data_IF_227172204686
#
_entry.id   IF_227172204686
#
_cell.length_a   1.000
_cell.length_b   1.000
_cell.length_c   1.000
_cell.angle_alpha   90.00
_cell.angle_beta   90.00
_cell.angle_gamma   90.00
#
_symmetry.space_group_name_H-M   'P 1'
#
loop_
_entity.id
_entity.type
_entity.pdbx_description
1 polymer ?
#
# COMPACT_ATOMS: atom_id res chain seq x y z
N UNK A 1 21.36 -4.75 8.90
CA UNK A 1 21.74 -3.42 9.03
C UNK A 1 21.61 -2.97 7.92
N UNK A 2 20.49 -2.25 7.54
CA UNK A 2 20.33 -1.10 6.42
C UNK A 2 21.55 -0.46 6.23
N UNK A 3 22.41 -0.11 5.54
CA UNK A 3 23.43 1.26 5.64
C UNK A 3 22.95 2.13 5.53
N UNK A 4 22.77 3.02 6.32
CA UNK A 4 22.41 4.17 6.47
C UNK A 4 22.75 5.42 5.29
N UNK A 5 23.83 4.91 4.96
CA UNK A 5 23.69 5.63 3.53
C UNK A 5 23.44 5.49 2.36
N UNK A 6 22.11 4.32 2.40
CA UNK A 6 21.27 3.59 1.63
C UNK A 6 20.04 4.71 1.55
N UNK A 7 19.41 5.11 2.68
CA UNK A 7 18.14 5.92 3.34
C UNK A 7 18.74 7.16 2.55
N UNK A 8 19.80 7.86 2.73
CA UNK A 8 20.10 9.36 2.82
C UNK A 8 20.27 9.27 0.78
N UNK A 9 20.78 8.34 0.23
CA UNK A 9 20.92 7.98 -1.22
C UNK A 9 19.82 8.42 -2.05
N UNK A 10 18.87 7.11 -1.12
CA UNK A 10 17.45 6.93 -1.52
C UNK A 10 16.68 8.25 -1.70
N UNK A 11 16.92 9.23 -0.90
CA UNK A 11 16.17 10.46 -0.43
C UNK A 11 16.82 11.55 -1.74
N UNK A 12 17.98 11.29 -1.77
CA UNK A 12 18.58 12.42 -2.80
C UNK A 12 18.49 11.93 -4.15
N UNK A 13 18.53 10.77 -4.81
CA UNK A 13 18.11 10.38 -6.24
C UNK A 13 16.56 9.20 -6.18
N UNK A 14 15.62 10.03 -6.11
CA UNK A 14 14.16 9.43 -6.09
C UNK A 14 14.41 8.80 -7.78
N UNK A 15 13.35 7.65 -7.49
CA UNK A 15 13.12 7.13 -9.38
C UNK A 15 12.53 7.84 -10.56
N UNK A 16 12.99 7.94 -11.68
CA UNK A 16 11.67 8.86 -12.30
C UNK A 16 10.99 8.43 -11.89
N UNK A 17 10.01 9.29 -13.08
CA UNK A 17 8.48 9.47 -13.10
C UNK A 17 8.50 8.55 -14.10
N UNK A 18 7.35 7.55 -14.00
CA UNK A 18 7.02 5.99 -14.30
C UNK A 18 6.07 7.05 -15.59
N UNK A 19 6.93 7.72 -16.34
CA UNK A 19 6.06 8.26 -17.63
C UNK A 19 6.24 7.76 -19.00
N UNK A 20 7.07 7.12 -19.19
CA UNK A 20 6.72 5.39 -20.02
C UNK A 20 5.29 4.64 -19.82
N UNK A 21 5.13 4.12 -19.14
CA UNK A 21 4.35 3.90 -18.62
C UNK A 21 2.48 3.95 -18.98
N UNK A 22 2.05 2.90 -19.85
CA UNK A 22 0.20 3.61 -20.01
C UNK A 22 -0.30 2.87 -18.76
N UNK A 23 -1.37 3.40 -18.58
CA UNK A 23 -2.58 2.84 -17.72
C UNK A 23 -3.93 2.50 -18.20
N UNK A 24 -4.32 3.58 -19.80
CA UNK A 24 -4.94 3.70 -20.61
C UNK A 24 -6.26 2.78 -20.69
N UNK A 25 -7.56 2.53 -20.43
CA UNK A 25 -8.66 1.42 -20.28
C UNK A 25 -8.09 0.62 -19.00
N UNK A 26 -7.09 0.79 -18.12
CA UNK A 26 -7.11 -0.36 -17.06
C UNK A 26 -7.95 -0.10 -16.37
N UNK A 27 -8.47 -0.48 -15.44
CA UNK A 27 -9.12 -0.35 -14.27
C UNK A 27 -8.17 -0.11 -13.24
N UNK A 28 -8.16 0.46 -11.87
CA UNK A 28 -6.72 0.38 -11.35
C UNK A 28 -7.47 0.49 -9.95
N UNK A 29 -7.24 -0.18 -8.85
CA UNK A 29 -7.74 -0.35 -7.41
C UNK A 29 -6.58 0.46 -6.35
N UNK A 30 -6.88 1.63 -6.20
CA UNK A 30 -5.72 1.90 -4.85
C UNK A 30 -6.59 1.74 -3.27
N UNK A 31 -6.05 1.36 -2.49
CA UNK A 31 -5.91 1.66 -1.11
C UNK A 31 -5.73 2.57 -0.40
N UNK A 32 -6.27 3.05 0.88
CA UNK A 32 -5.45 4.07 1.20
C UNK A 32 -5.42 5.36 0.58
N UNK A 33 -6.40 5.37 -0.57
CA UNK A 33 -6.00 6.53 -1.63
C UNK A 33 -6.10 8.23 -1.19
N UNK A 34 -6.30 8.31 0.22
CA UNK A 34 -7.52 9.74 0.44
C UNK A 34 -6.01 10.35 1.02
N UNK A 35 -4.97 9.88 1.01
CA UNK A 35 -2.99 10.62 1.68
C UNK A 35 -2.76 9.72 1.27
N UNK A 36 -1.35 10.70 1.50
CA UNK A 36 0.30 10.24 1.51
C UNK A 36 0.35 9.07 0.43
N UNK A 37 1.04 7.68 0.19
CA UNK A 37 1.57 7.38 -1.17
C UNK A 37 0.66 6.56 -1.37
N UNK A 38 -0.29 6.02 -1.08
CA UNK A 38 -2.11 6.54 -2.06
C UNK A 38 -2.59 7.06 -2.87
N UNK A 39 -2.65 8.40 -2.30
CA UNK A 39 -3.12 9.54 -3.28
C UNK A 39 -1.94 9.70 -4.31
N UNK A 40 -0.81 9.61 -3.99
CA UNK A 40 0.06 10.10 -5.15
C UNK A 40 0.12 9.01 -6.22
N UNK A 41 -0.09 7.89 -5.65
CA UNK A 41 0.16 6.58 -6.57
C UNK A 41 -1.21 7.05 -7.51
N UNK A 42 -2.31 7.16 -6.67
CA UNK A 42 -3.82 7.19 -7.41
C UNK A 42 -3.67 8.66 -8.68
N UNK A 43 -3.16 9.67 -8.21
CA UNK A 43 -2.44 10.54 -9.05
C UNK A 43 -1.85 10.50 -10.60
N UNK A 44 -0.81 9.64 -10.36
CA UNK A 44 0.03 9.25 -11.00
C UNK A 44 -0.69 7.87 -11.90
N UNK A 45 -1.15 7.17 -11.80
CA UNK A 45 -2.47 6.24 -12.41
C UNK A 45 -3.05 6.87 -13.53
N UNK A 46 -3.90 7.91 -12.58
CA UNK A 46 -4.90 8.71 -13.21
C UNK A 46 -3.91 9.49 -14.22
N UNK A 47 -3.23 10.22 -13.92
CA UNK A 47 -1.87 10.82 -15.22
C UNK A 47 -1.33 9.68 -16.39
N UNK A 48 -1.34 8.62 -16.49
CA UNK A 48 -1.39 7.73 -17.18
C UNK A 48 -2.18 6.95 -18.08
N UNK A 49 -3.20 7.32 -17.54
CA UNK A 49 -4.72 7.36 -18.19
C UNK A 49 -5.48 6.28 -18.07
N UNK A 50 -5.51 5.73 -16.19
CA UNK A 50 -5.79 4.75 -15.68
C UNK A 50 -7.73 5.26 -15.84
N UNK A 51 -8.67 4.29 -15.99
CA UNK A 51 -9.59 3.93 -15.96
C UNK A 51 -10.67 3.12 -16.23
N UNK A 52 -11.38 2.51 -15.23
CA UNK A 52 -11.83 3.20 -13.77
C UNK A 52 -11.22 3.38 -13.21
N UNK A 53 -10.95 4.49 -12.48
CA UNK A 53 -9.84 4.30 -10.49
C UNK A 53 -10.80 3.84 -9.41
N UNK A 54 -10.92 3.05 -8.97
CA UNK A 54 -11.46 2.75 -7.71
C UNK A 54 -10.50 2.81 -6.73
N UNK A 55 -11.22 3.75 -5.63
CA UNK A 55 -10.90 4.27 -4.54
C UNK A 55 -11.23 3.46 -3.24
N UNK A 56 -10.45 3.05 -2.66
CA UNK A 56 -10.51 1.98 -1.40
C UNK A 56 -10.32 2.93 -0.86
N UNK A 57 -11.47 3.23 0.41
CA UNK A 57 -10.82 4.61 1.68
C UNK A 57 -11.96 4.14 2.83
N UNK A 58 -11.71 4.50 3.53
CA UNK A 58 -12.02 4.11 5.07
C UNK A 58 -14.00 4.95 5.52
N UNK A 59 -13.82 6.18 4.31
CA UNK A 59 -15.55 6.64 4.77
C UNK A 59 -15.34 7.57 3.43
N UNK A 60 -16.56 7.61 2.37
CA UNK A 60 -17.21 7.76 1.06
C UNK A 60 -16.58 9.83 0.75
N UNK A 61 -16.82 9.81 2.43
CA UNK A 61 -16.64 11.37 2.65
C UNK A 61 -14.77 11.38 1.82
N UNK A 62 -14.26 11.31 2.40
CA UNK A 62 -12.38 10.59 2.05
C UNK A 62 -12.51 10.68 0.49
N UNK A 63 -13.13 9.61 0.30
CA UNK A 63 -13.02 9.27 -1.18
C UNK A 63 -13.27 10.21 -1.87
N UNK A 64 -14.58 11.20 -1.88
CA UNK A 64 -14.90 12.38 -2.36
C UNK A 64 -13.98 13.93 -2.69
N UNK A 65 -13.09 13.63 -1.11
CA UNK A 65 -12.25 14.28 -1.22
C UNK A 65 -11.09 13.93 -1.63
N UNK A 66 -10.44 12.60 -2.10
CA UNK A 66 -9.39 12.27 -2.78
C UNK A 66 -9.22 12.07 -4.20
N UNK A 67 -11.24 12.23 -4.31
CA UNK A 67 -11.63 12.54 -6.18
C UNK A 67 -10.98 13.92 -6.82
N UNK A 68 -11.21 14.98 -5.46
CA UNK A 68 -11.60 16.40 -6.25
C UNK A 68 -9.77 16.51 -6.31
N UNK A 69 -9.15 16.34 -5.19
CA UNK A 69 -7.92 16.49 -5.38
C UNK A 69 -7.49 15.72 -6.66
N UNK A 70 -7.17 14.55 -7.15
CA UNK A 70 -7.02 14.08 -8.43
C UNK A 70 -7.70 14.74 -9.42
N UNK A 71 -8.63 15.04 -9.26
CA UNK A 71 -9.00 15.77 -10.63
C UNK A 71 -8.27 17.27 -11.12
N UNK A 72 -8.15 18.07 -9.88
CA UNK A 72 -7.88 19.13 -9.63
C UNK A 72 -6.19 18.83 -10.46
N UNK A 73 -5.58 17.77 -9.81
CA UNK A 73 -4.25 18.25 -9.90
C UNK A 73 -3.72 17.04 -11.78
N UNK A 74 -5.03 16.39 -12.24
CA UNK A 74 -4.87 15.59 -13.26
C UNK A 74 -5.32 16.02 -14.49
N UNK A 75 -6.56 17.00 -13.77
CA UNK A 75 -7.67 17.69 -14.74
C UNK A 75 -8.27 16.24 -15.77
N UNK A 76 -8.10 15.37 -15.03
CA UNK A 76 -8.90 14.43 -15.47
C UNK A 76 -10.97 14.15 -15.39
N UNK A 77 -11.33 13.13 -16.22
CA UNK A 77 -12.82 13.28 -16.31
C UNK A 77 -13.40 12.47 -14.84
N UNK A 78 -14.37 13.37 -14.11
CA UNK A 78 -15.48 12.66 -13.14
C UNK A 78 -15.72 11.87 -12.97
N UNK A 79 -16.45 11.24 -14.02
CA UNK A 79 -16.78 9.58 -13.86
C UNK A 79 -16.16 8.20 -14.25
N UNK A 80 -14.71 8.83 -14.40
CA UNK A 80 -13.66 7.41 -14.15
C UNK A 80 -14.03 6.88 -12.55
N UNK A 81 -13.83 7.57 -11.69
CA UNK A 81 -13.50 7.61 -10.79
C UNK A 81 -14.76 6.67 -9.92
N UNK A 82 -14.61 5.31 -9.02
CA UNK A 82 -15.47 4.41 -8.17
C UNK A 82 -15.09 4.73 -6.47
N UNK A 83 -15.86 5.43 -5.99
CA UNK A 83 -15.24 5.33 -4.23
C UNK A 83 -16.38 4.34 -3.57
N UNK A 84 -15.30 3.18 -3.08
CA UNK A 84 -16.04 2.20 -2.24
C UNK A 84 -14.79 2.00 -0.93
N UNK A 85 -16.05 1.99 0.14
CA UNK A 85 -15.47 2.20 1.30
C UNK A 85 -14.91 0.95 1.64
N UNK A 86 -13.94 1.11 2.49
CA UNK A 86 -12.74 -0.38 2.96
C UNK A 86 -12.62 0.01 4.59
N UNK A 87 -12.57 -0.33 5.53
CA UNK A 87 -12.11 -0.41 6.56
C UNK A 87 -10.99 -1.81 6.99
N UNK A 88 -9.99 -1.55 6.63
CA UNK A 88 -8.72 -2.64 7.42
C UNK A 88 -8.65 -3.25 8.74
N UNK A 89 -9.66 -2.53 9.33
CA UNK A 89 -9.84 -2.94 11.09
C UNK A 89 -10.89 -3.68 10.69
N UNK A 90 -11.71 -4.24 10.30
CA UNK A 90 -12.94 -5.07 10.05
C UNK A 90 -12.65 -6.37 9.08
N UNK A 91 -12.68 -7.62 8.92
CA UNK A 91 -12.63 -7.97 8.18
C UNK A 91 -13.67 -8.34 7.55
N UNK A 92 -14.96 -8.32 8.13
CA UNK A 92 -16.09 -8.22 7.37
C UNK A 92 -16.46 -7.29 6.38
N UNK A 93 -16.50 -5.64 6.55
CA UNK A 93 -15.47 -4.78 6.14
C UNK A 93 -14.90 -5.33 4.74
N UNK A 94 -13.37 -5.97 4.97
CA UNK A 94 -12.53 -6.51 3.53
C UNK A 94 -13.14 -7.35 2.91
N UNK A 95 -14.54 -8.68 2.95
CA UNK A 95 -15.46 -9.26 2.50
C UNK A 95 -16.39 -8.38 1.73
N UNK A 96 -17.17 -7.48 2.58
CA UNK A 96 -18.34 -6.43 1.73
C UNK A 96 -17.15 -5.53 0.23
N UNK A 97 -16.33 -5.42 0.85
CA UNK A 97 -15.60 -4.37 -0.27
C UNK A 97 -15.33 -5.38 -1.69
N UNK A 98 -14.89 -6.72 -1.16
CA UNK A 98 -14.47 -7.27 -1.95
C UNK A 98 -15.40 -7.83 -2.99
N UNK A 99 -16.71 -8.06 -2.18
CA UNK A 99 -17.90 -8.52 -2.92
C UNK A 99 -18.82 -7.35 -3.78
N UNK A 100 -18.62 -5.59 -3.44
CA UNK A 100 -19.11 -4.60 -4.12
C UNK A 100 -18.23 -4.32 -5.10
N UNK A 101 -16.92 -4.53 -5.09
CA UNK A 101 -16.00 -4.36 -6.26
C UNK A 101 -16.27 -5.08 -6.95
N UNK A 102 -16.42 -6.65 -7.26
CA UNK A 102 -16.55 -7.60 -8.07
C UNK A 102 -18.25 -7.80 -8.92
N UNK A 103 -19.17 -7.08 -7.77
CA UNK A 103 -20.12 -6.74 -8.88
C UNK A 103 -20.29 -5.25 -9.87
N UNK A 104 -19.35 -4.48 -9.16
CA UNK A 104 -19.24 -3.31 -9.65
C UNK A 104 -18.22 -2.63 -10.96
N UNK A 105 -17.29 -3.60 -10.88
CA UNK A 105 -15.75 -3.60 -11.52
C UNK A 105 -15.59 -5.46 -12.52
N UNK A 106 -15.94 -4.65 -13.90
CA UNK A 106 -15.99 -6.58 -14.82
C UNK A 106 -14.46 -6.83 -14.68
N UNK A 107 -13.52 -6.12 -14.48
CA UNK A 107 -11.99 -6.50 -14.90
C UNK A 107 -11.25 -5.49 -13.80
N UNK A 108 -10.36 -5.85 -13.31
CA UNK A 108 -9.65 -5.37 -12.39
C UNK A 108 -7.92 -5.50 -12.96
N UNK A 109 -7.19 -4.59 -12.98
CA UNK A 109 -5.60 -4.72 -13.86
C UNK A 109 -4.35 -4.09 -12.96
N UNK A 110 -5.06 -3.69 -11.81
CA UNK A 110 -3.76 -3.17 -10.78
C UNK A 110 -4.72 -3.16 -9.21
N UNK A 111 -4.21 -4.05 -8.50
CA UNK A 111 -5.19 -3.73 -6.93
C UNK A 111 -3.26 -3.48 -6.37
N UNK A 112 -3.49 -1.78 -5.94
CA UNK A 112 -2.23 -1.07 -5.23
C UNK A 112 -2.87 -1.08 -3.66
N UNK A 113 -2.39 -1.79 -3.03
CA UNK A 113 -3.00 -2.12 -1.34
C UNK A 113 -1.50 -1.17 -0.60
N UNK A 114 -1.85 0.13 -0.50
CA UNK A 114 -1.39 1.17 0.22
C UNK A 114 -2.00 1.67 1.22
N UNK A 115 -3.14 0.98 1.98
CA UNK A 115 -3.61 1.31 3.24
C UNK A 115 -2.58 0.94 4.29
N UNK A 116 -2.31 1.62 5.34
CA UNK A 116 -2.06 1.08 6.69
C UNK A 116 -1.57 2.20 7.52
N UNK A 117 -1.36 1.84 9.03
CA UNK A 117 -1.39 2.80 10.47
C UNK A 117 -0.29 2.35 10.99
N UNK A 118 0.29 3.88 11.47
CA UNK A 118 0.91 3.60 13.04
C UNK A 118 0.59 4.35 13.79
N UNK A 119 0.41 2.93 15.18
CA UNK A 119 -0.27 3.39 16.28
C UNK A 119 0.84 3.44 17.60
N UNK A 120 0.85 4.51 18.20
CA UNK A 120 1.22 4.35 19.62
C UNK A 120 1.02 3.44 20.80
N UNK A 121 -0.19 3.24 20.32
CA UNK A 121 -1.20 2.55 21.91
C UNK A 121 -1.32 0.99 21.34
N UNK A 122 -1.04 0.13 22.21
CA UNK A 122 -1.54 -1.60 21.63
C UNK A 122 -3.24 -1.22 21.82
N UNK A 123 -4.08 -1.40 21.01
CA UNK A 123 -5.66 -1.13 20.76
C UNK A 123 -6.14 -2.56 19.75
N UNK A 124 -6.74 -3.21 20.33
CA UNK A 124 -7.57 -4.23 19.40
C UNK A 124 -8.97 -4.21 18.34
N UNK A 125 -8.51 -4.70 17.68
CA UNK A 125 -9.90 -4.14 16.44
C UNK A 125 -10.71 -5.26 17.02
N UNK A 126 -12.37 -4.80 16.22
CA UNK A 126 -13.37 -5.72 16.57
C UNK A 126 -13.54 -7.25 15.96
N UNK A 127 -12.10 -7.95 15.47
CA UNK A 127 -11.89 -8.81 14.95
C UNK A 127 -10.98 -9.69 15.94
N UNK A 128 -10.12 -9.14 17.09
CA UNK A 128 -9.91 -9.80 18.37
C UNK A 128 -7.97 -9.71 17.89
N UNK A 129 -7.72 -8.62 17.32
CA UNK A 129 -6.41 -8.80 16.70
C UNK A 129 -5.67 -7.51 17.36
N UNK A 130 -4.57 -6.63 17.55
CA UNK A 130 -4.04 -6.10 17.70
C UNK A 130 -4.48 -4.94 16.07
N UNK A 131 -4.44 -3.96 16.41
CA UNK A 131 -4.85 -3.05 15.30
C UNK A 131 -3.96 -2.80 14.27
N UNK A 132 -2.16 -2.81 14.50
CA UNK A 132 -1.17 -2.72 13.53
C UNK A 132 -1.11 -3.59 13.27
N UNK A 133 -1.33 -4.98 13.53
CA UNK A 133 -0.92 -5.78 13.39
C UNK A 133 -2.02 -6.61 12.22
N UNK A 134 -3.44 -6.13 12.55
CA UNK A 134 -4.29 -6.36 11.31
C UNK A 134 -4.68 -5.93 10.19
N UNK A 135 -4.52 -4.43 10.42
CA UNK A 135 -4.50 -3.60 9.37
C UNK A 135 -3.34 -3.29 7.96
N UNK A 136 -2.00 -3.64 9.06
CA UNK A 136 -1.33 -3.59 7.77
C UNK A 136 -1.06 -5.03 7.56
N UNK A 137 -0.73 -6.06 7.83
CA UNK A 137 -0.93 -7.63 7.36
C UNK A 137 -1.99 -8.32 7.60
N UNK A 138 -2.51 -8.44 8.33
CA UNK A 138 -3.84 -9.83 8.19
C UNK A 138 -4.89 -9.21 6.97
N UNK A 139 -5.28 -7.85 7.33
CA UNK A 139 -6.56 -7.78 6.49
C UNK A 139 -5.67 -7.04 4.76
N UNK A 140 -5.38 -6.68 4.45
CA UNK A 140 -4.07 -7.14 3.46
C UNK A 140 -3.90 -7.69 2.65
N UNK A 141 -3.20 -8.56 3.16
CA UNK A 141 -3.15 -10.28 2.45
C UNK A 141 -4.26 -10.79 2.55
N UNK A 142 -5.38 -10.21 3.32
CA UNK A 142 -7.29 -11.14 3.14
C UNK A 142 -7.49 -10.88 1.92
N UNK A 143 -7.33 -9.45 1.68
CA UNK A 143 -8.08 -8.51 0.80
C UNK A 143 -7.09 -9.32 -0.78
N UNK A 144 -5.48 -9.00 -0.30
CA UNK A 144 -4.92 -9.66 -1.60
C UNK A 144 -5.11 -10.85 -2.44
N UNK A 145 -5.63 -12.19 -1.20
CA UNK A 145 -5.98 -13.27 -1.29
C UNK A 145 -7.47 -13.61 -1.96
N UNK A 146 -8.29 -12.68 -1.78
CA UNK A 146 -9.96 -12.46 -2.35
C UNK A 146 -9.80 -11.48 -3.61
N UNK A 147 -8.79 -10.85 -3.95
CA UNK A 147 -8.70 -10.29 -5.47
C UNK A 147 -7.95 -10.72 -6.27
N UNK A 148 -7.56 -11.98 -5.79
CA UNK A 148 -6.44 -12.36 -6.69
C UNK A 148 -7.57 -13.34 -7.92
N UNK A 149 -8.50 -13.97 -7.71
CA UNK A 149 -9.17 -15.02 -8.47
C UNK A 149 -9.63 -13.71 -9.87
N UNK A 150 -10.41 -12.37 -9.32
CA UNK A 150 -10.86 -11.11 -10.65
C UNK A 150 -9.33 -10.51 -11.27
N UNK A 151 -8.02 -10.59 -10.67
CA UNK A 151 -6.78 -9.91 -11.05
C UNK A 151 -6.67 -11.34 -12.69
N UNK A 152 -6.60 -12.72 -12.08
CA UNK A 152 -6.14 -13.75 -12.71
C UNK A 152 -7.28 -13.85 -13.92
N UNK A 153 -8.20 -13.86 -14.00
CA UNK A 153 -9.56 -13.44 -14.99
C UNK A 153 -9.44 -12.64 -15.78
N UNK A 154 -9.16 -11.45 -15.15
CA UNK A 154 -8.69 -10.19 -15.95
C UNK A 154 -6.85 -10.39 -16.55
N UNK A 155 -6.07 -11.11 -16.33
CA UNK A 155 -5.50 -11.37 -16.87
C UNK A 155 -5.48 -12.55 -18.31
N UNK A 156 -6.06 -13.21 -17.29
CA UNK A 156 -6.67 -14.64 -18.74
C UNK A 156 -7.39 -14.25 -19.69
N UNK A 157 -8.17 -13.07 -19.69
CA UNK A 157 -9.06 -12.64 -21.03
C UNK A 157 -7.88 -11.21 -21.74
N UNK A 158 -6.22 -10.80 -21.70
CA UNK A 158 -5.99 -9.49 -21.98
C UNK A 158 -5.58 -10.54 -23.24
N UNK A 159 -5.88 -9.34 -24.44
CA UNK A 159 -4.92 -9.45 -25.98
C UNK A 159 -3.93 -9.98 -26.05
N UNK A 160 -2.78 -9.84 -25.40
CA UNK A 160 -1.25 -9.98 -25.31
C UNK A 160 -1.15 -10.14 -24.43
N UNK A 161 -1.91 -11.01 -23.39
CA UNK A 161 -1.08 -12.14 -22.60
C UNK A 161 -0.43 -10.76 -21.05
N UNK A 162 -0.88 -9.39 -20.93
CA UNK A 162 -0.77 -8.29 -20.18
C UNK A 162 -0.85 -9.14 -18.91
N UNK A 163 0.06 -9.17 -17.86
CA UNK A 163 -0.14 -9.63 -16.64
C UNK A 163 -1.21 -8.41 -16.33
N UNK A 164 -2.36 -8.75 -14.80
CA UNK A 164 -2.46 -8.40 -13.57
C UNK A 164 -1.29 -8.43 -12.55
N UNK A 165 -1.63 -6.92 -11.59
CA UNK A 165 -0.47 -6.41 -10.42
C UNK A 165 -1.24 -6.52 -9.62
N UNK A 166 -0.58 -7.58 -8.16
CA UNK A 166 -1.34 -7.17 -6.86
C UNK A 166 -0.12 -6.62 -6.28
N UNK A 167 0.03 -5.48 -5.79
CA UNK A 167 1.14 -4.89 -5.08
C UNK A 167 0.73 -4.34 -3.70
N UNK A 168 1.56 -5.03 -2.49
CA UNK A 168 2.14 -4.66 -1.29
C UNK A 168 2.82 -3.05 -0.66
N UNK A 169 2.47 -2.28 -0.19
CA UNK A 169 3.26 -1.23 0.02
C UNK A 169 3.33 -2.40 1.45
N UNK A 170 5.05 -1.64 1.83
CA UNK A 170 5.80 -2.35 3.05
C UNK A 170 6.73 -1.40 3.53
N UNK A 171 7.03 -1.32 4.69
CA UNK A 171 8.35 -0.80 5.09
C UNK A 171 9.43 -1.18 5.41
N UNK A 172 10.61 -0.76 5.06
CA UNK A 172 12.07 -1.02 5.01
C UNK A 172 12.10 -1.80 6.63
N UNK A 173 11.44 -1.47 7.32
CA UNK A 173 11.38 -2.50 9.05
C UNK A 173 11.56 -3.65 8.69
N UNK A 174 10.34 -4.52 7.86
CA UNK A 174 10.55 -5.44 7.90
C UNK A 174 11.94 -6.40 7.79
N UNK A 175 13.32 -5.67 7.22
CA UNK A 175 14.07 -6.21 7.51
C UNK A 175 14.86 -6.16 8.51
N UNK A 176 14.19 -6.06 9.67
CA UNK A 176 14.64 -5.61 10.82
C UNK A 176 14.45 -7.11 11.90
N UNK A 177 13.45 -7.77 11.45
CA UNK A 177 13.07 -9.12 12.07
C UNK A 177 13.46 -9.90 11.92
N UNK A 178 14.37 -10.71 12.89
CA UNK A 178 14.95 -11.95 13.14
C UNK A 178 14.34 -12.86 13.65
N UNK A 179 14.76 -14.33 12.73
CA UNK A 179 14.22 -15.49 13.15
C UNK A 179 14.01 -15.67 14.74
N UNK A 180 15.52 -15.35 15.11
CA UNK A 180 15.42 -15.18 17.10
C UNK A 180 14.29 -14.55 17.74
N UNK A 181 13.74 -13.77 17.01
CA UNK A 181 12.67 -12.68 17.84
C UNK A 181 11.41 -13.56 18.45
N UNK A 182 11.27 -15.06 17.18
CA UNK A 182 10.55 -15.88 17.49
C UNK A 182 10.92 -17.21 18.38
N UNK A 183 9.75 -17.03 19.71
CA UNK A 183 9.93 -18.72 20.50
C UNK A 183 9.81 -19.72 19.40
N UNK A 184 10.55 -21.03 19.42
CA UNK A 184 10.56 -22.23 18.80
C UNK A 184 8.75 -22.28 18.21
N UNK A 185 8.09 -22.40 19.78
CA UNK A 185 6.80 -23.20 19.85
C UNK A 185 5.75 -22.08 19.39
N UNK A 186 6.03 -20.39 19.16
CA UNK A 186 5.09 -19.45 18.81
C UNK A 186 5.11 -18.95 17.89
N UNK A 187 4.19 -18.75 16.83
CA UNK A 187 3.75 -18.21 15.73
C UNK A 187 4.07 -16.41 15.57
N UNK A 188 4.24 -15.81 14.27
CA UNK A 188 4.50 -14.63 14.68
C UNK A 188 3.15 -13.86 14.65
N UNK A 189 2.16 -14.36 14.64
CA UNK A 189 0.77 -13.69 14.64
C UNK A 189 0.81 -13.58 16.45
N UNK A 190 1.11 -14.80 17.51
CA UNK A 190 0.38 -14.57 18.19
C UNK A 190 1.49 -14.10 19.26
N UNK A 191 2.53 -13.27 18.83
CA UNK A 191 3.82 -12.84 19.14
C UNK A 191 3.10 -11.27 19.10
N UNK A 192 2.96 -11.00 17.95
CA UNK A 192 2.54 -9.25 17.36
C UNK A 192 0.87 -9.49 18.31
N UNK A 193 0.66 -10.30 18.57
CA UNK A 193 -1.25 -10.14 19.46
C UNK A 193 -0.52 -10.18 20.92
N UNK A 194 -0.16 -10.62 21.55
CA UNK A 194 0.48 -10.36 23.04
C UNK A 194 0.72 -8.77 23.73
N UNK A 195 -0.41 -8.68 24.18
CA UNK A 195 -0.36 -7.77 24.49
C UNK A 195 0.68 -7.42 26.11
N UNK A 196 1.62 -8.42 26.43
CA UNK A 196 2.56 -8.01 27.44
C UNK A 196 3.97 -7.96 26.59
N UNK A 197 3.93 -7.86 25.49
CA UNK A 197 4.82 -8.61 24.63
C UNK A 197 4.99 -6.88 23.68
N UNK A 198 4.02 -6.16 23.39
CA UNK A 198 3.64 -5.05 23.04
C UNK A 198 4.88 -4.35 23.42
N UNK A 199 5.79 -3.53 22.72
CA UNK A 199 6.84 -3.17 23.05
C UNK A 199 6.99 -1.69 21.28
N UNK A 200 6.42 -0.88 21.65
CA UNK A 200 6.58 0.21 20.68
C UNK A 200 7.58 0.81 20.77
N UNK A 201 8.84 0.62 21.41
CA UNK A 201 10.29 0.86 20.99
C UNK A 201 10.80 -0.21 19.76
N UNK A 202 10.34 -1.66 19.88
CA UNK A 202 11.04 -2.36 19.46
C UNK A 202 10.23 -2.17 18.03
N UNK A 203 9.30 -1.96 18.24
CA UNK A 203 8.10 -1.72 16.89
C UNK A 203 8.30 -0.59 16.09
N UNK A 204 8.47 0.68 16.52
CA UNK A 204 8.45 1.77 15.27
C UNK A 204 9.98 2.96 16.37
N UNK A 205 10.87 2.66 16.86
CA UNK A 205 12.03 3.48 17.45
C UNK A 205 11.71 4.08 18.61
N UNK A 206 12.71 4.23 19.69
CA UNK A 206 12.84 5.02 20.59
C UNK A 206 12.74 6.30 20.94
N UNK A 207 12.55 6.85 21.98
CA UNK A 207 12.33 7.88 22.91
C UNK A 207 11.58 8.83 22.88
N UNK A 208 11.45 10.02 23.77
CA UNK A 208 10.44 11.00 24.18
C UNK A 208 10.74 12.27 23.02
N UNK A 209 9.82 13.45 23.11
CA UNK A 209 9.75 14.54 22.00
C UNK A 209 10.55 14.98 21.55
N UNK A 210 11.89 15.00 22.10
CA UNK A 210 13.08 14.76 21.18
C UNK A 210 13.73 14.32 20.58
N UNK A 211 13.38 13.28 20.20
CA UNK A 211 13.22 12.28 19.38
C UNK A 211 12.06 12.08 18.45
N UNK A 212 10.97 12.45 18.67
CA UNK A 212 9.90 13.21 17.70
C UNK A 212 10.29 14.31 16.56
N UNK A 213 11.25 15.07 17.35
CA UNK A 213 11.60 16.38 16.57
C UNK A 213 13.17 15.89 15.48
N UNK A 214 13.87 14.77 16.54
CA UNK A 214 15.09 14.66 15.33
C UNK A 214 14.59 13.14 14.63
N UNK A 215 13.30 12.39 14.62
CA UNK A 215 12.69 11.69 13.81
C UNK A 215 11.83 12.57 12.36
N UNK A 216 11.34 13.80 13.15
CA UNK A 216 10.82 14.53 11.63
C UNK A 216 11.86 14.90 11.24
N UNK A 217 12.71 15.78 11.98
CA UNK A 217 13.99 16.06 11.18
C UNK A 217 14.24 14.66 10.13
N UNK A 218 14.71 14.33 10.39
CA UNK A 218 15.12 12.76 10.08
C UNK A 218 14.52 12.36 8.42
N UNK A 219 13.07 12.19 8.84
CA UNK A 219 12.00 12.03 7.72
C UNK A 219 11.92 13.37 6.68
N UNK A 220 12.21 14.40 7.26
CA UNK A 220 12.32 15.89 6.31
C UNK A 220 13.66 15.54 5.58
N UNK A 221 14.60 14.77 5.81
CA UNK A 221 15.72 15.51 5.55
C UNK A 221 16.25 13.82 4.79
N UNK A 222 15.61 12.87 4.77
CA UNK A 222 16.00 11.39 4.58
C UNK A 222 14.55 10.71 4.33
N UNK A 223 14.07 11.33 4.18
CA UNK A 223 12.52 10.77 3.62
C UNK A 223 12.31 10.86 2.48
N UNK A 224 11.48 10.42 1.56
CA UNK A 224 11.03 10.57 0.43
C UNK A 224 9.65 11.36 0.55
N UNK A 225 9.70 12.64 -0.46
CA UNK A 225 8.00 12.62 -0.58
C UNK A 225 7.45 11.89 -0.79
N UNK A 226 5.73 11.84 -0.57
CA UNK A 226 4.74 10.78 -1.18
C UNK A 226 4.31 10.67 -2.58
N UNK A 227 4.60 11.89 -3.61
CA UNK A 227 4.96 11.69 -4.80
C UNK A 227 5.79 10.81 -5.19
N UNK A 228 7.47 10.72 -4.27
CA UNK A 228 8.52 10.50 -4.98
C UNK A 228 8.35 8.64 -4.72
N UNK A 229 7.55 8.30 -3.20
CA UNK A 229 7.69 7.28 -2.94
C UNK A 229 6.47 6.53 -4.01
N UNK A 230 5.75 7.17 -4.14
CA UNK A 230 4.82 6.56 -5.48
C UNK A 230 5.22 6.15 -6.92
N UNK A 231 6.45 7.13 -6.82
CA UNK A 231 7.01 6.47 -8.38
C UNK A 231 7.65 5.03 -8.43
N UNK A 232 8.15 4.47 -7.41
CA UNK A 232 7.90 3.20 -6.98
C UNK A 232 6.84 2.18 -7.25
N UNK A 233 6.00 2.66 -6.50
CA UNK A 233 4.74 1.78 -6.56
C UNK A 233 3.93 1.41 -7.67
N UNK A 234 3.76 2.66 -8.77
CA UNK A 234 3.58 2.43 -9.79
C UNK A 234 4.74 2.01 -11.36
N UNK A 235 5.87 2.44 -11.25
CA UNK A 235 6.74 1.60 -11.51
C UNK A 235 6.74 -0.17 -11.35
N UNK A 236 6.55 -0.49 -10.84
CA UNK A 236 6.15 -1.63 -9.82
C UNK A 236 5.52 -2.24 -10.60
N UNK A 237 4.23 -1.99 -11.12
CA UNK A 237 2.72 -2.38 -11.99
C UNK A 237 3.24 -2.64 -12.73
N UNK A 238 4.59 -2.35 -13.59
CA UNK A 238 4.47 -2.03 -15.18
C UNK A 238 5.78 -3.09 -15.37
N UNK A 239 6.18 -4.05 -14.22
CA UNK A 239 7.15 -5.02 -14.06
C UNK A 239 6.89 -6.38 -14.55
N UNK A 240 7.20 -7.22 -15.50
CA UNK A 240 6.92 -8.33 -16.06
C UNK A 240 6.86 -9.53 -14.64
N UNK A 241 6.81 -10.59 -15.56
CA UNK A 241 6.63 -12.00 -14.84
C UNK A 241 7.95 -12.11 -14.00
N UNK A 242 8.63 -11.70 -14.08
CA UNK A 242 9.91 -11.97 -13.57
C UNK A 242 9.97 -11.34 -11.65
N UNK A 243 9.12 -10.13 -11.53
CA UNK A 243 8.81 -9.51 -11.09
C UNK A 243 7.54 -10.39 -9.72
N UNK A 244 7.35 -11.66 -10.02
CA UNK A 244 6.71 -12.32 -8.79
C UNK A 244 7.35 -12.80 -7.34
N UNK A 245 7.01 -12.13 -6.03
CA UNK A 245 7.08 -12.51 -5.15
C UNK A 245 8.94 -11.81 -4.96
N UNK A 246 8.84 -10.76 -5.48
CA UNK A 246 9.83 -9.95 -5.06
C UNK A 246 9.85 -8.79 -4.67
N UNK A 247 10.56 -8.18 -3.62
CA UNK A 247 10.75 -6.66 -3.10
C UNK A 247 11.27 -5.71 -4.26
N UNK A 248 10.19 -4.88 -5.10
CA UNK A 248 10.52 -3.65 -5.68
C UNK A 248 10.98 -2.31 -4.81
N UNK A 249 12.21 -1.96 -4.72
CA UNK A 249 12.70 -0.81 -4.45
C UNK A 249 13.81 0.42 -4.91
N UNK A 250 13.20 0.99 -5.19
CA UNK A 250 14.12 2.35 -6.00
C UNK A 250 14.16 1.93 -7.18
N UNK A 251 13.04 1.65 -8.03
CA UNK A 251 13.36 1.09 -9.54
C UNK A 251 14.39 -0.13 -9.57
N UNK A 252 14.79 -0.92 -8.50
CA UNK A 252 16.08 -1.92 -8.60
C UNK A 252 15.44 -3.45 -7.49
N UNK A 253 15.82 -4.07 -7.83
CA UNK A 253 15.60 -5.41 -6.86
C UNK A 253 16.69 -5.39 -6.37
N UNK A 254 16.57 -5.42 -4.70
CA UNK A 254 17.19 -5.32 -4.04
C UNK A 254 17.96 -6.47 -3.56
N UNK A 255 19.29 -6.09 -3.26
CA UNK A 255 20.34 -7.80 -3.59
C UNK A 255 19.99 -8.72 -2.29
#
# INVERSE_FOLDING_TARGET
MSDPNSMWRAARHPPANPTSLSFKDKAVLVTGANSGLGLAAAIKYVAQGASPLILGVRSHEKGEQAKTTIINETRCSSDIFIILTLDLASFESVRDFVQTLNAKVPRLHVAQLAGGVTKVNYEITTDGYESTLQINALSPALLGLLLLPKLQATASESPHGEPSHLSFVNSIAHLEVKSTDLSPDQTLIELCNDSSKWDFQKQYFLLPLAAKAAMAVTLFVMGRSAEQGARTMVSATGLGPESHGKFWTNDIYPP
#
